data_IF_271142131006
#
_entry.id   IF_271142131006
#
_cell.length_a   1.000
_cell.length_b   1.000
_cell.length_c   1.000
_cell.angle_alpha   90.00
_cell.angle_beta   90.00
_cell.angle_gamma   90.00
#
_symmetry.space_group_name_H-M   'P 1'
#
loop_
_entity.id
_entity.type
_entity.pdbx_description
1 polymer ?
#
# COMPACT_ATOMS: atom_id res chain seq x y z
N UNK A 1 0.68 -5.94 -10.40
CA UNK A 1 0.74 -4.08 -10.60
C UNK A 1 0.43 -4.13 -11.95
N UNK A 2 0.26 -2.99 -12.27
CA UNK A 2 0.49 -2.61 -13.79
C UNK A 2 0.18 -1.11 -13.49
N UNK A 3 1.10 -0.51 -14.90
CA UNK A 3 1.08 0.84 -14.94
C UNK A 3 -0.15 1.57 -16.10
N UNK A 4 -0.23 2.33 -15.72
CA UNK A 4 -1.35 3.56 -16.67
C UNK A 4 -0.02 4.08 -17.16
N UNK A 5 -0.23 4.24 -18.80
CA UNK A 5 0.62 5.07 -19.63
C UNK A 5 0.29 7.23 -19.25
N UNK A 6 1.18 7.53 -19.43
CA UNK A 6 1.11 9.01 -19.77
C UNK A 6 -0.08 9.54 -19.90
N UNK A 7 -0.72 10.53 -19.18
CA UNK A 7 -2.35 11.05 -19.30
C UNK A 7 -2.01 12.00 -20.89
N UNK A 8 -1.02 12.27 -21.21
CA UNK A 8 -1.07 12.99 -22.63
C UNK A 8 -1.06 12.35 -23.80
N UNK A 9 -1.09 11.05 -23.50
CA UNK A 9 -0.85 9.66 -24.55
C UNK A 9 -2.14 9.02 -24.94
N UNK A 10 -2.94 9.89 -25.17
CA UNK A 10 -4.80 9.45 -25.35
C UNK A 10 -4.72 7.73 -25.63
N UNK A 11 -4.54 7.74 -27.43
CA UNK A 11 -4.50 6.96 -27.56
C UNK A 11 -3.61 5.39 -26.94
N UNK A 12 -2.49 5.56 -26.30
CA UNK A 12 -2.30 4.45 -24.97
C UNK A 12 -2.99 4.19 -24.09
N UNK A 13 -3.76 5.47 -23.40
CA UNK A 13 -4.81 5.48 -22.14
C UNK A 13 -6.07 4.86 -22.68
N UNK A 14 -6.59 4.70 -24.26
CA UNK A 14 -7.62 3.78 -24.76
C UNK A 14 -7.65 2.38 -24.54
N UNK A 15 -6.45 2.16 -24.90
CA UNK A 15 -5.97 0.74 -25.24
C UNK A 15 -5.69 0.09 -23.49
N UNK A 16 -5.16 0.84 -22.65
CA UNK A 16 -4.41 0.60 -21.03
C UNK A 16 -5.89 0.37 -20.56
N UNK A 17 -6.86 1.19 -20.49
CA UNK A 17 -8.03 1.19 -19.58
C UNK A 17 -8.66 0.01 -19.92
N UNK A 18 -9.69 -0.70 -20.42
CA UNK A 18 -9.71 -1.73 -20.93
C UNK A 18 -9.17 -2.93 -20.56
N UNK A 19 -7.76 -3.13 -20.79
CA UNK A 19 -6.95 -3.98 -20.28
C UNK A 19 -6.37 -4.59 -19.14
N UNK A 20 -6.88 -2.71 -18.05
CA UNK A 20 -6.27 -2.99 -16.69
C UNK A 20 -7.60 -3.42 -16.14
N UNK A 21 -8.80 -3.58 -16.82
CA UNK A 21 -9.89 -3.67 -15.91
C UNK A 21 -10.12 -5.40 -16.52
N UNK A 22 -9.69 -5.81 -17.45
CA UNK A 22 -9.40 -7.14 -17.35
C UNK A 22 -8.84 -7.92 -17.01
N UNK A 23 -7.59 -7.40 -16.54
CA UNK A 23 -6.81 -7.92 -15.42
C UNK A 23 -6.84 -7.59 -13.91
N UNK A 24 -7.81 -6.50 -13.42
CA UNK A 24 -8.10 -6.62 -12.12
C UNK A 24 -9.41 -7.44 -11.74
N UNK A 25 -10.04 -7.82 -13.18
CA UNK A 25 -11.10 -8.81 -12.96
C UNK A 25 -10.50 -10.28 -12.48
N UNK A 26 -9.37 -10.49 -13.17
CA UNK A 26 -8.91 -11.45 -13.07
C UNK A 26 -7.63 -11.55 -11.95
N UNK A 27 -7.40 -11.15 -11.14
CA UNK A 27 -6.68 -10.46 -9.90
C UNK A 27 -7.48 -10.79 -9.14
N UNK A 28 -6.31 -11.26 -8.19
CA UNK A 28 -7.33 -10.98 -6.40
C UNK A 28 -7.07 -9.84 -5.59
N UNK A 29 -6.20 -9.13 -6.39
CA UNK A 29 -4.80 -7.82 -6.03
C UNK A 29 -4.17 -7.40 -7.31
N UNK A 30 -4.83 -5.76 -7.74
CA UNK A 30 -4.46 -5.21 -9.08
C UNK A 30 -3.73 -3.69 -8.28
N UNK A 31 -2.54 -3.67 -7.74
CA UNK A 31 -1.67 -2.51 -8.03
C UNK A 31 -2.22 -1.76 -8.97
N UNK A 32 -2.64 -0.39 -9.55
CA UNK A 32 -2.14 0.53 -10.51
C UNK A 32 -1.11 1.26 -10.18
N UNK A 33 -0.24 1.80 -10.96
CA UNK A 33 0.45 2.56 -10.88
C UNK A 33 0.39 3.98 -12.17
N UNK A 34 0.44 5.03 -11.90
CA UNK A 34 0.38 6.02 -12.79
C UNK A 34 1.96 6.79 -13.01
N UNK A 35 2.12 6.31 -14.59
CA UNK A 35 3.42 7.27 -14.93
C UNK A 35 3.56 8.76 -15.19
N UNK A 36 2.50 9.22 -14.50
CA UNK A 36 2.61 10.84 -14.43
C UNK A 36 3.19 11.25 -12.71
N UNK A 37 2.44 10.53 -11.65
CA UNK A 37 2.66 10.60 -10.64
C UNK A 37 4.10 10.28 -10.34
N UNK A 38 4.36 9.00 -10.62
CA UNK A 38 6.07 8.49 -10.70
C UNK A 38 6.93 9.16 -10.93
N UNK A 39 6.77 10.52 -12.53
CA UNK A 39 7.45 11.33 -13.27
C UNK A 39 7.44 12.53 -11.74
N UNK A 40 6.08 12.96 -11.81
CA UNK A 40 6.15 14.09 -10.48
C UNK A 40 7.12 13.71 -9.23
N UNK A 41 7.15 13.13 -8.58
CA UNK A 41 7.67 12.09 -7.71
C UNK A 41 9.07 11.69 -7.97
N UNK A 42 9.73 11.85 -8.94
CA UNK A 42 10.94 11.02 -9.26
C UNK A 42 11.82 12.55 -9.50
N UNK A 43 10.82 13.86 -10.06
CA UNK A 43 11.35 15.47 -10.01
C UNK A 43 11.34 15.53 -8.56
N UNK A 44 10.51 15.15 -7.73
CA UNK A 44 10.32 16.36 -6.71
C UNK A 44 11.40 15.63 -5.54
N UNK A 45 11.91 14.08 -5.64
CA UNK A 45 13.21 13.63 -5.29
C UNK A 45 14.17 13.99 -5.51
N UNK A 46 14.42 14.71 -6.93
CA UNK A 46 15.54 14.98 -7.50
C UNK A 46 16.87 13.64 -7.89
N UNK A 47 15.86 12.47 -8.48
CA UNK A 47 16.19 10.85 -8.27
C UNK A 47 16.39 10.41 -9.80
N UNK A 48 17.80 10.67 -10.30
CA UNK A 48 18.16 9.99 -11.74
C UNK A 48 16.78 8.90 -12.02
N UNK A 49 16.64 8.71 -13.34
CA UNK A 49 15.84 7.80 -13.65
C UNK A 49 16.55 6.22 -13.29
N UNK A 50 18.19 6.66 -13.51
CA UNK A 50 19.14 5.04 -13.33
C UNK A 50 19.10 4.92 -11.84
N UNK A 51 18.51 5.30 -10.97
CA UNK A 51 18.58 5.50 -9.71
C UNK A 51 17.36 4.55 -9.52
N UNK A 52 16.87 3.34 -9.95
CA UNK A 52 15.99 2.53 -9.85
C UNK A 52 14.63 3.48 -9.00
N UNK A 53 13.72 3.36 -9.91
CA UNK A 53 12.31 3.28 -8.90
C UNK A 53 11.76 2.23 -8.20
N UNK A 54 12.38 1.71 -7.61
CA UNK A 54 12.07 0.57 -6.95
C UNK A 54 10.30 0.44 -6.00
N UNK A 55 9.72 1.09 -6.13
CA UNK A 55 8.13 0.98 -6.11
C UNK A 55 7.75 -0.29 -6.69
N UNK A 56 7.84 -0.77 -7.43
CA UNK A 56 7.16 -2.10 -7.72
C UNK A 56 7.82 -3.40 -6.61
N UNK A 57 8.70 -2.89 -6.58
CA UNK A 57 10.32 -3.94 -5.71
C UNK A 57 9.38 -3.75 -4.38
N UNK A 58 9.28 -2.61 -3.79
CA UNK A 58 9.21 -2.04 -2.60
C UNK A 58 7.17 -2.91 -2.36
N UNK A 59 6.80 -2.84 -3.32
CA UNK A 59 5.17 -3.32 -3.09
C UNK A 59 5.05 -4.24 -2.89
N UNK A 60 6.04 -5.48 -3.92
CA UNK A 60 6.18 -6.91 -4.16
C UNK A 60 6.31 -7.46 -3.17
N UNK A 61 7.77 -6.54 -2.37
CA UNK A 61 8.12 -7.04 -1.06
C UNK A 61 7.59 -6.83 0.08
N UNK A 62 7.14 -5.47 0.23
CA UNK A 62 5.97 -5.79 1.35
C UNK A 62 5.29 -6.67 1.53
N UNK A 63 4.13 -7.11 0.54
CA UNK A 63 3.90 -7.87 0.40
C UNK A 63 4.29 -9.49 0.62
N UNK A 64 5.30 -9.92 0.12
CA UNK A 64 5.98 -10.90 0.47
C UNK A 64 6.46 -11.07 1.90
N UNK A 65 7.19 -10.19 2.50
CA UNK A 65 7.39 -9.92 3.47
C UNK A 65 6.64 -9.74 5.04
N UNK A 66 5.01 -9.61 3.96
CA UNK A 66 3.72 -9.85 5.57
C UNK A 66 3.80 -11.45 5.62
N UNK A 67 3.77 -11.64 4.50
CA UNK A 67 3.49 -13.31 4.23
C UNK A 67 4.54 -14.37 4.98
N UNK A 68 5.63 -13.49 4.40
CA UNK A 68 6.70 -15.14 4.52
C UNK A 68 7.64 -14.46 6.36
N UNK A 69 7.15 -13.60 6.48
CA UNK A 69 8.24 -13.11 8.03
C UNK A 69 7.36 -13.73 8.96
N UNK A 70 7.97 -14.42 10.14
CA UNK A 70 7.31 -14.48 11.32
C UNK A 70 7.19 -12.84 12.08
N UNK A 71 6.22 -12.27 12.55
CA UNK A 71 5.98 -11.37 13.23
C UNK A 71 5.62 -11.11 14.85
N UNK A 72 5.56 -10.28 15.76
CA UNK A 72 4.65 -10.21 16.96
C UNK A 72 3.35 -10.66 17.03
N UNK A 73 2.53 -10.25 16.06
CA UNK A 73 1.27 -10.24 15.18
C UNK A 73 1.20 -10.79 13.98
N UNK A 74 1.45 -12.36 13.88
CA UNK A 74 1.38 -12.61 12.27
C UNK A 74 0.26 -12.36 12.03
N UNK A 75 0.23 -12.34 10.48
CA UNK A 75 -0.59 -12.42 9.16
C UNK A 75 -0.41 -13.27 8.05
N UNK A 76 -1.50 -14.37 8.38
CA UNK A 76 -1.21 -15.41 7.33
C UNK A 76 -1.82 -15.18 6.17
N UNK A 77 -1.90 -16.10 5.06
CA UNK A 77 -2.60 -16.47 3.82
C UNK A 77 -4.22 -16.04 3.96
N UNK A 78 -4.46 -16.89 4.89
CA UNK A 78 -6.17 -16.85 4.84
C UNK A 78 -6.69 -15.90 5.03
N UNK A 79 -5.96 -14.50 6.08
CA UNK A 79 -6.46 -13.61 6.07
C UNK A 79 -6.05 -12.46 5.00
N UNK A 80 -5.30 -12.72 4.49
CA UNK A 80 -5.16 -11.45 3.22
C UNK A 80 -5.96 -12.50 1.89
N UNK A 81 -6.33 -13.69 2.08
CA UNK A 81 -7.52 -14.40 1.41
C UNK A 81 -9.01 -13.72 1.48
N UNK A 82 -9.00 -13.60 3.01
CA UNK A 82 -10.56 -12.99 3.47
C UNK A 82 -10.67 -11.53 3.54
N UNK A 83 -9.33 -10.46 3.26
CA UNK A 83 -9.29 -9.64 2.92
C UNK A 83 -9.80 -8.96 1.40
N UNK A 84 -9.17 -9.72 0.40
CA UNK A 84 -8.97 -9.63 -0.89
C UNK A 84 -10.57 -10.09 -1.66
N UNK A 85 -10.82 -11.40 -1.21
CA UNK A 85 -11.82 -11.62 -1.75
C UNK A 85 -13.29 -11.10 -1.84
N UNK A 86 -13.03 -9.58 -1.02
CA UNK A 86 -14.47 -9.11 -1.04
C UNK A 86 -14.85 -8.60 -2.11
N UNK A 87 -16.11 -8.34 -2.85
CA UNK A 87 -16.88 -7.74 -3.69
C UNK A 87 -16.12 -6.38 -4.14
N UNK A 88 -15.59 -5.62 -5.30
CA UNK A 88 -14.96 -4.38 -4.98
C UNK A 88 -13.09 -4.57 -5.66
N UNK A 89 -12.62 -3.65 -5.56
CA UNK A 89 -11.16 -3.50 -6.45
C UNK A 89 -10.44 -3.80 -4.84
N UNK A 90 -9.44 -3.94 -5.21
CA UNK A 90 -8.33 -4.19 -3.98
C UNK A 90 -7.07 -3.71 -4.88
N UNK A 91 -6.40 -2.88 -3.69
CA UNK A 91 -5.37 -1.80 -4.27
C UNK A 91 -4.02 -2.15 -2.67
N UNK A 92 -3.02 -2.20 -2.98
CA UNK A 92 -1.96 -1.73 -2.09
C UNK A 92 -1.16 -0.65 -2.13
N UNK A 93 -0.72 -0.53 -0.76
CA UNK A 93 0.11 0.58 -0.44
C UNK A 93 1.21 -0.08 0.77
N UNK A 94 2.28 1.05 0.13
CA UNK A 94 3.80 0.54 1.37
C UNK A 94 4.11 2.56 1.41
N UNK A 95 4.30 2.68 2.83
CA UNK A 95 5.19 3.71 3.19
C UNK A 95 5.88 3.40 4.06
N UNK A 96 7.04 4.47 4.46
CA UNK A 96 7.62 4.36 5.47
C UNK A 96 8.18 5.47 6.05
N UNK A 97 7.69 5.73 7.07
CA UNK A 97 8.39 7.80 7.94
C UNK A 97 8.63 7.10 9.34
N UNK A 98 8.56 8.51 10.00
CA UNK A 98 8.52 8.50 11.07
C UNK A 98 7.17 8.47 12.07
N UNK A 99 7.54 7.04 12.85
CA UNK A 99 6.32 6.68 13.67
C UNK A 99 5.47 7.66 14.65
N UNK A 100 5.99 8.44 15.14
CA UNK A 100 5.88 9.50 15.84
C UNK A 100 4.76 10.67 14.76
N UNK A 101 4.63 10.62 13.56
CA UNK A 101 4.12 11.08 12.89
C UNK A 101 3.06 10.51 12.15
N UNK A 102 2.31 9.69 12.52
CA UNK A 102 0.97 8.73 11.92
C UNK A 102 -0.02 9.81 10.55
N UNK A 103 0.18 11.16 10.90
CA UNK A 103 -0.91 11.83 9.96
C UNK A 103 0.59 12.01 8.48
N UNK A 104 1.66 11.86 9.22
CA UNK A 104 2.51 12.38 7.78
C UNK A 104 3.26 10.92 7.12
N UNK A 105 2.77 10.11 7.73
CA UNK A 105 2.66 8.39 7.52
C UNK A 105 1.66 8.13 6.38
N UNK A 106 0.54 8.70 6.92
CA UNK A 106 -0.72 8.11 6.20
C UNK A 106 -0.45 9.28 4.99
N UNK A 107 -0.55 10.65 4.96
CA UNK A 107 -0.47 11.34 3.54
C UNK A 107 0.68 10.84 2.75
N UNK A 108 2.00 10.45 2.83
CA UNK A 108 2.68 9.61 2.61
C UNK A 108 2.23 8.49 1.92
N UNK A 109 1.51 7.48 2.20
CA UNK A 109 0.86 6.68 1.54
C UNK A 109 -0.24 6.88 0.67
N UNK A 110 -0.87 7.87 0.77
CA UNK A 110 -1.70 8.29 -0.30
C UNK A 110 -0.78 9.60 -1.31
N UNK A 111 0.14 9.52 -0.83
CA UNK A 111 1.10 10.23 -1.56
C UNK A 111 1.97 9.56 -2.87
N UNK A 112 1.93 7.59 -2.16
CA UNK A 112 2.02 6.82 -3.23
C UNK A 112 2.29 7.39 -4.99
N UNK A 113 2.65 6.45 -5.67
CA UNK A 113 2.59 6.62 -7.46
C UNK A 113 1.34 6.02 -8.05
N UNK A 114 0.50 5.68 -6.72
CA UNK A 114 -0.26 4.48 -7.05
C UNK A 114 -2.23 5.43 -8.02
N UNK A 115 -2.57 4.78 -8.95
CA UNK A 115 -3.49 5.46 -9.22
C UNK A 115 -4.89 5.08 -8.76
N UNK A 116 -6.03 6.20 -8.67
CA UNK A 116 -7.10 5.43 -8.12
C UNK A 116 -7.51 5.11 -6.69
N UNK A 117 -6.19 5.43 -5.92
CA UNK A 117 -6.31 5.40 -4.35
C UNK A 117 -7.38 5.77 -3.77
N UNK A 118 -8.63 5.59 -3.48
CA UNK A 118 -9.59 5.64 -2.63
C UNK A 118 -9.35 4.82 -1.59
N UNK A 119 -8.94 5.18 -0.71
CA UNK A 119 -9.05 4.21 1.15
C UNK A 119 -10.00 4.34 1.49
N UNK A 120 -10.66 5.68 1.75
CA UNK A 120 -12.45 5.76 1.94
C UNK A 120 -13.04 5.20 1.81
N UNK A 121 -14.38 4.09 2.33
CA UNK A 121 -15.41 3.60 2.21
C UNK A 121 -14.71 2.54 1.90
N UNK A 122 -13.64 1.86 1.60
CA UNK A 122 -13.15 0.26 1.99
C UNK A 122 -13.77 -0.51 2.71
N UNK A 123 -14.09 -1.75 2.66
CA UNK A 123 -15.03 -2.57 3.54
C UNK A 123 -13.64 -3.89 4.36
N UNK A 124 -12.70 -4.43 3.96
CA UNK A 124 -12.03 -4.88 3.96
C UNK A 124 -10.11 -4.17 4.22
N UNK A 125 -9.52 -4.16 5.51
CA UNK A 125 -8.02 -3.98 5.05
C UNK A 125 -6.95 -4.62 5.89
N UNK A 126 -5.92 -5.11 5.04
CA UNK A 126 -4.93 -5.79 5.78
C UNK A 126 -4.00 -5.07 6.00
N UNK A 127 -3.52 -4.79 7.49
CA UNK A 127 -2.22 -3.99 7.54
C UNK A 127 -1.73 -4.88 8.21
N UNK A 128 -0.13 -4.66 7.83
CA UNK A 128 1.23 -4.87 8.35
C UNK A 128 2.16 -3.35 9.14
N UNK A 129 2.39 -3.25 9.87
CA UNK A 129 3.44 -2.83 10.54
C UNK A 129 4.17 -3.51 10.83
N UNK A 130 5.46 -2.52 10.83
CA UNK A 130 7.13 -2.63 10.50
C UNK A 130 7.43 -1.85 11.69
N UNK A 131 8.15 -1.84 12.67
CA UNK A 131 8.95 -0.81 13.46
C UNK A 131 10.31 -1.42 13.67
N UNK A 132 11.20 -0.56 14.53
CA UNK A 132 12.28 -0.73 14.77
C UNK A 132 12.02 -1.21 16.62
N UNK A 133 13.36 -1.85 17.17
CA UNK A 133 13.34 -2.35 18.72
C UNK A 133 12.65 -1.33 19.72
N UNK A 134 12.64 -0.31 19.29
CA UNK A 134 12.57 0.90 20.40
C UNK A 134 11.21 0.97 20.14
N UNK A 135 10.35 0.72 19.13
CA UNK A 135 8.76 0.97 18.96
C UNK A 135 7.96 0.88 20.31
N UNK A 136 7.00 1.23 20.99
CA UNK A 136 5.93 1.05 21.49
C UNK A 136 4.42 0.10 20.41
N UNK A 137 4.24 0.06 21.41
CA UNK A 137 2.49 -0.57 21.40
C UNK A 137 1.63 0.80 20.85
N UNK A 138 1.93 1.79 21.46
CA UNK A 138 1.08 2.80 21.44
C UNK A 138 1.22 3.88 20.05
N UNK A 139 2.54 3.62 20.11
CA UNK A 139 2.89 4.41 18.33
C UNK A 139 2.14 3.31 17.32
N UNK A 140 2.21 2.20 17.24
CA UNK A 140 1.73 1.39 16.51
C UNK A 140 0.02 1.34 16.12
N UNK A 141 -0.39 1.48 17.57
CA UNK A 141 -1.88 1.63 17.80
C UNK A 141 -2.38 2.96 16.90
N UNK A 142 -1.66 4.04 17.23
CA UNK A 142 -1.73 5.73 16.31
C UNK A 142 -1.81 5.35 15.01
N UNK A 143 -0.77 4.65 14.42
CA UNK A 143 -0.55 4.63 13.13
C UNK A 143 -1.80 3.82 12.74
N UNK A 144 -1.74 2.37 13.46
CA UNK A 144 -3.34 1.66 12.78
C UNK A 144 -4.42 2.66 12.88
N UNK A 145 -4.66 2.99 13.72
CA UNK A 145 -5.94 3.67 13.62
C UNK A 145 -5.98 5.21 12.25
N UNK A 146 -5.03 5.90 12.31
CA UNK A 146 -5.01 6.61 11.09
C UNK A 146 -4.82 6.29 9.46
N UNK A 147 -4.58 4.38 9.10
CA UNK A 147 -5.24 4.18 8.16
C UNK A 147 -6.39 3.41 8.27
N UNK A 148 -7.13 3.52 9.04
CA UNK A 148 -8.54 2.60 9.40
C UNK A 148 -9.54 3.45 9.49
N UNK A 149 -9.43 5.06 9.73
CA UNK A 149 -10.20 6.22 10.32
C UNK A 149 -11.21 6.44 9.11
N UNK A 150 -10.50 6.22 7.74
CA UNK A 150 -11.64 5.89 6.26
C UNK A 150 -11.81 5.44 5.85
N UNK A 151 -12.49 3.85 6.68
CA UNK A 151 -13.06 2.49 6.32
C UNK A 151 -14.81 2.93 7.29
N UNK A 152 -15.37 1.37 6.35
CA UNK A 152 -16.53 1.65 6.90
C UNK A 152 -16.80 0.86 7.91
N UNK A 153 -17.71 1.22 9.27
CA UNK A 153 -18.04 1.24 10.25
C UNK A 153 -18.02 -0.75 10.56
N UNK A 154 -18.61 -0.92 9.39
CA UNK A 154 -18.26 -2.97 9.15
C UNK A 154 -17.18 -3.65 8.28
N UNK A 155 -15.90 -2.46 8.03
CA UNK A 155 -14.57 -2.86 7.68
C UNK A 155 -14.40 -4.15 8.59
N UNK A 156 -13.80 -5.23 7.87
CA UNK A 156 -12.75 -6.26 8.54
C UNK A 156 -11.73 -5.93 8.37
N UNK A 157 -11.06 -5.49 9.74
CA UNK A 157 -9.43 -5.21 9.35
C UNK A 157 -8.36 -5.97 10.36
N UNK A 158 -7.84 -6.67 9.56
CA UNK A 158 -6.65 -7.15 10.45
C UNK A 158 -5.34 -7.01 10.26
N UNK A 159 -4.96 -6.90 11.69
CA UNK A 159 -3.47 -5.87 11.98
C UNK A 159 -2.11 -7.16 12.24
N UNK A 160 -1.30 -6.90 11.44
CA UNK A 160 -0.35 -7.72 11.29
C UNK A 160 1.03 -6.48 11.92
N UNK A 161 2.05 -7.27 13.03
CA UNK A 161 2.99 -6.39 13.65
C UNK A 161 4.13 -7.37 13.47
N UNK A 162 5.30 -6.35 13.14
CA UNK A 162 6.44 -6.84 13.34
C UNK A 162 7.88 -6.07 13.73
N UNK A 163 9.23 -6.70 14.22
CA UNK A 163 10.25 -5.96 14.53
C UNK A 163 11.24 -5.64 13.52
N UNK A 164 11.70 -4.52 12.96
CA UNK A 164 12.75 -4.81 12.01
C UNK A 164 13.84 -3.70 12.44
N UNK A 165 15.04 -4.11 12.59
CA UNK A 165 16.53 -3.77 12.81
C UNK A 165 16.64 -2.50 11.73
N UNK A 166 16.44 -2.73 10.93
CA UNK A 166 16.46 -1.28 9.44
C UNK A 166 16.00 -0.72 10.42
N UNK A 167 14.70 -0.66 10.39
CA UNK A 167 13.88 0.72 10.66
C UNK A 167 14.24 1.62 12.38
N UNK A 168 15.61 1.61 12.46
CA UNK A 168 15.46 3.08 13.32
C UNK A 168 15.21 3.90 13.56
N UNK A 169 14.33 4.07 14.52
CA UNK A 169 13.56 5.38 14.85
C UNK A 169 12.21 5.83 13.46
N UNK A 170 11.81 4.16 12.77
CA UNK A 170 11.33 4.87 11.73
C UNK A 170 9.73 3.56 11.31
N UNK A 171 8.87 3.32 10.81
CA UNK A 171 7.98 2.84 10.86
C UNK A 171 7.51 2.63 9.47
N UNK A 172 7.58 1.24 8.83
CA UNK A 172 6.98 1.06 8.01
C UNK A 172 5.65 0.30 7.73
N UNK A 173 4.63 0.77 7.09
CA UNK A 173 3.00 0.41 6.45
C UNK A 173 3.21 -0.04 5.31
N UNK A 174 2.28 -1.69 5.54
CA UNK A 174 2.11 -2.46 3.94
C UNK A 174 0.27 -2.33 4.25
N UNK A 175 -0.37 -1.53 3.48
CA UNK A 175 -1.86 -1.77 3.66
C UNK A 175 -2.18 -2.25 2.01
N UNK A 176 -3.02 -3.49 2.85
CA UNK A 176 -4.25 -3.91 1.08
C UNK A 176 -5.43 -3.65 1.56
N UNK A 177 -5.71 -2.88 1.02
CA UNK A 177 -7.31 -2.29 0.88
C UNK A 177 -8.32 -2.83 -0.08
N UNK A 178 -9.40 -3.24 0.50
CA UNK A 178 -10.28 -3.85 -0.72
C UNK A 178 -11.38 -3.73 -0.22
N UNK A 179 -12.72 -4.02 -1.22
CA UNK A 179 -13.72 -3.36 -1.33
C UNK A 179 -14.54 -2.37 -1.64
N UNK A 180 -13.64 -1.60 -2.61
CA UNK A 180 -13.82 -0.42 -3.02
C UNK A 180 -15.17 0.19 -3.79
#
# INVERSE_FOLDING_TARGET
VAAMPFEEHSARCEIALPAFNRLEDSSDVCAQLSLDRLAWQARSRGVDWRTRPSWVEELVQGLVLTLGQVGIINLDLMDLRSVVQRKGGATMVVAEGDANDPEGLFLKALSAPLAGLEVMGASGCLLQLEGGRQMSIYQMEQVADAFTRGLTDDAQVILGARHSDDLDGRMRVVAVVSGL
#
